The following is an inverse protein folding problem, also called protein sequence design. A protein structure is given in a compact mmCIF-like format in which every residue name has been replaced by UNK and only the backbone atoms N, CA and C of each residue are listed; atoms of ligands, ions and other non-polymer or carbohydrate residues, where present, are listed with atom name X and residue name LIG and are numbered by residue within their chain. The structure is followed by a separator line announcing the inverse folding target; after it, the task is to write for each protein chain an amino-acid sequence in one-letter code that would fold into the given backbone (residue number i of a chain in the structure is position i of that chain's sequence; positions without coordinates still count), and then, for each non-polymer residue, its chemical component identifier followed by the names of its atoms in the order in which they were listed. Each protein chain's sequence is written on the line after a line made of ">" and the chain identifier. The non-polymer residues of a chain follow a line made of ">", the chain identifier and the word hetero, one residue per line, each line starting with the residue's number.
data_IF_421350917687
#
_entry.id   IF_421350917687
#
_cell.length_a   1.000
_cell.length_b   1.000
_cell.length_c   1.000
_cell.angle_alpha   90.00
_cell.angle_beta   90.00
_cell.angle_gamma   90.00
#
_symmetry.space_group_name_H-M   'P 1'
#
loop_
_entity.id
_entity.type
_entity.pdbx_description
1 polymer ?
#
# COMPACT_ATOMS: atom_id res chain seq x y z
N UNK A 1 -21.80 33.85 31.47
CA UNK A 1 -22.51 32.41 30.68
C UNK A 1 -22.57 31.99 29.46
N UNK A 2 -22.35 33.51 28.90
CA UNK A 2 -22.64 33.00 27.29
C UNK A 2 -21.14 32.35 26.70
N UNK A 3 -20.35 32.67 27.09
CA UNK A 3 -18.73 32.86 26.48
C UNK A 3 -18.25 31.33 26.35
N UNK A 4 -18.72 30.45 27.79
CA UNK A 4 -18.09 29.14 28.13
C UNK A 4 -18.98 28.23 27.31
N UNK A 5 -19.70 28.30 26.55
CA UNK A 5 -20.89 28.03 25.48
C UNK A 5 -20.07 27.87 23.92
N UNK A 6 -19.30 29.02 23.74
CA UNK A 6 -18.98 29.36 22.67
C UNK A 6 -17.22 28.43 22.53
N UNK A 7 -16.81 28.71 23.66
CA UNK A 7 -15.36 27.87 23.82
C UNK A 7 -15.38 26.07 23.80
N UNK A 8 -16.56 25.61 24.24
CA UNK A 8 -16.93 24.30 24.38
C UNK A 8 -17.56 23.85 22.75
N UNK A 9 -18.40 24.48 22.17
CA UNK A 9 -18.52 24.28 20.55
C UNK A 9 -17.35 24.33 19.83
N UNK A 10 -16.36 25.44 19.99
CA UNK A 10 -15.11 24.93 19.22
C UNK A 10 -14.23 23.98 19.51
N UNK A 11 -14.27 23.36 20.88
CA UNK A 11 -13.40 22.31 21.24
C UNK A 11 -13.99 20.74 21.01
N UNK A 12 -15.38 20.80 20.31
CA UNK A 12 -16.25 19.88 19.79
C UNK A 12 -16.07 19.52 18.42
N UNK A 13 -15.95 21.01 17.76
CA UNK A 13 -15.49 21.30 16.36
C UNK A 13 -14.06 20.23 16.09
N UNK A 14 -13.07 21.30 17.04
CA UNK A 14 -11.48 20.30 16.49
C UNK A 14 -11.55 18.97 16.49
N UNK A 15 -12.74 18.30 17.96
CA UNK A 15 -12.37 17.07 17.23
C UNK A 15 -12.74 16.30 16.97
N UNK A 16 -13.54 16.87 15.87
CA UNK A 16 -14.55 16.01 14.82
C UNK A 16 -13.42 15.94 13.71
N UNK A 17 -12.77 16.58 13.46
CA UNK A 17 -11.25 16.52 12.49
C UNK A 17 -10.30 16.00 12.50
N UNK A 18 -9.99 15.13 13.49
CA UNK A 18 -8.38 14.75 14.21
C UNK A 18 -8.87 13.27 13.89
N UNK A 19 -10.29 12.37 13.35
CA UNK A 19 -10.19 11.21 13.25
C UNK A 19 -10.07 10.59 11.94
N UNK A 20 -9.00 11.29 10.94
CA UNK A 20 -8.40 10.44 9.99
C UNK A 20 -7.31 10.07 10.30
N UNK A 21 -7.32 8.66 10.61
CA UNK A 21 -6.99 7.27 9.98
C UNK A 21 -6.19 7.18 9.58
N UNK A 22 -4.72 8.09 9.49
CA UNK A 22 -3.93 8.49 8.41
C UNK A 22 -3.23 6.78 8.20
N UNK A 23 -2.66 6.78 6.79
CA UNK A 23 -2.79 5.34 6.66
C UNK A 23 -1.72 5.66 5.16
N UNK A 24 -0.74 4.79 5.32
CA UNK A 24 0.56 5.37 5.36
C UNK A 24 1.46 6.18 6.99
N UNK A 25 1.77 5.67 7.19
CA UNK A 25 2.89 5.84 8.43
C UNK A 25 4.15 6.03 8.52
N UNK A 26 4.69 7.40 8.94
CA UNK A 26 5.72 8.14 8.99
C UNK A 26 6.24 8.87 10.74
N UNK A 27 6.37 7.54 11.42
CA UNK A 27 6.59 7.94 12.41
C UNK A 27 8.49 8.22 12.62
N UNK A 28 8.99 7.56 12.23
CA UNK A 28 10.25 7.69 11.96
C UNK A 28 10.95 9.03 11.50
N UNK A 29 12.02 9.92 12.50
CA UNK A 29 12.59 11.21 11.85
C UNK A 29 13.51 11.02 10.76
N UNK A 30 13.79 12.05 10.00
CA UNK A 30 14.97 11.44 9.31
C UNK A 30 16.62 11.03 9.83
N UNK A 31 16.62 11.53 10.54
CA UNK A 31 17.85 11.21 11.92
C UNK A 31 17.90 9.53 12.21
N UNK A 32 16.65 8.89 12.64
CA UNK A 32 16.36 7.74 12.78
C UNK A 32 16.28 7.10 11.88
N UNK A 33 16.05 7.30 10.41
CA UNK A 33 16.66 6.43 9.14
C UNK A 33 18.09 6.38 9.02
N UNK A 34 19.17 6.94 9.37
CA UNK A 34 20.45 6.68 9.10
C UNK A 34 20.57 5.38 9.96
N UNK A 35 20.23 5.20 10.99
CA UNK A 35 19.91 4.14 11.93
C UNK A 35 19.27 2.89 11.50
N UNK A 36 18.11 2.78 11.53
CA UNK A 36 17.29 1.98 10.22
C UNK A 36 18.22 1.34 9.27
N UNK A 37 18.49 2.21 8.38
CA UNK A 37 18.91 1.82 6.96
C UNK A 37 20.21 1.02 7.09
N UNK A 38 20.87 1.15 8.58
CA UNK A 38 22.55 0.59 8.47
C UNK A 38 22.09 -0.72 9.95
N UNK A 39 21.06 -0.90 10.18
CA UNK A 39 21.32 -2.12 11.35
C UNK A 39 20.81 -3.36 10.30
N UNK A 40 21.98 -4.67 10.79
CA UNK A 40 21.44 -5.67 9.98
C UNK A 40 19.68 -6.08 9.65
N UNK A 41 19.43 -6.04 8.58
CA UNK A 41 18.08 -6.32 7.86
C UNK A 41 17.56 -7.75 8.38
N UNK A 42 16.46 -7.85 8.78
CA UNK A 42 15.90 -9.38 8.54
C UNK A 42 13.83 -8.40 7.73
N UNK A 43 14.34 -9.64 7.04
CA UNK A 43 12.87 -10.17 6.11
C UNK A 43 12.13 -11.04 6.85
N UNK A 44 10.81 -10.84 7.41
CA UNK A 44 9.67 -12.00 7.47
C UNK A 44 9.11 -12.64 6.70
N UNK A 45 9.54 -13.65 6.64
CA UNK A 45 8.55 -14.29 5.64
C UNK A 45 7.07 -15.29 6.27
N UNK A 46 6.22 -15.45 5.30
CA UNK A 46 5.19 -15.43 6.05
C UNK A 46 5.11 -16.88 6.07
N UNK A 47 4.36 -17.54 7.79
CA UNK A 47 3.96 -18.95 7.43
C UNK A 47 2.35 -19.37 7.21
N UNK A 48 2.01 -20.30 7.01
CA UNK A 48 0.79 -20.75 7.16
C UNK A 48 0.34 -20.71 8.66
N UNK A 49 -0.61 -20.46 9.15
CA UNK A 49 -1.38 -19.96 9.91
C UNK A 49 -2.17 -21.28 9.59
N UNK A 50 -2.20 -22.28 10.72
CA UNK A 50 -2.22 -23.16 11.32
C UNK A 50 -3.84 -23.31 11.61
N UNK A 51 -4.24 -22.59 12.85
CA UNK A 51 -5.48 -22.33 12.84
C UNK A 51 -6.98 -22.02 11.44
N UNK A 52 -6.40 -21.36 10.38
CA UNK A 52 -6.97 -20.73 9.05
C UNK A 52 -6.83 -22.14 8.11
N UNK A 53 -5.84 -22.90 8.32
CA UNK A 53 -5.46 -23.73 7.64
C UNK A 53 -6.82 -25.20 8.14
N UNK A 54 -6.74 -25.25 9.12
CA UNK A 54 -7.45 -26.48 9.92
C UNK A 54 -8.95 -25.84 10.17
N UNK A 55 -9.40 -24.55 9.92
CA UNK A 55 -11.13 -24.12 9.90
C UNK A 55 -11.35 -24.60 8.60
N UNK A 56 -10.95 -23.97 7.81
CA UNK A 56 -10.88 -24.42 6.25
C UNK A 56 -11.10 -25.31 5.89
N UNK A 57 -10.05 -26.73 6.35
CA UNK A 57 -10.03 -27.54 5.96
C UNK A 57 -11.50 -28.84 6.54
N UNK A 58 -11.60 -28.41 8.18
CA UNK A 58 -13.26 -28.08 8.57
C UNK A 58 -14.27 -28.14 8.17
N UNK A 59 -14.09 -26.38 7.51
CA UNK A 59 -15.47 -26.45 6.25
C UNK A 59 -15.53 -27.38 5.47
N UNK A 60 -14.84 -27.29 4.48
CA UNK A 60 -14.57 -28.10 3.29
C UNK A 60 -14.83 -29.31 3.50
N UNK A 61 -14.73 -30.74 4.85
CA UNK A 61 -15.31 -31.67 4.91
C UNK A 61 -16.61 -31.55 5.45
N UNK A 62 -16.98 -30.89 5.90
CA UNK A 62 -18.81 -30.44 6.55
C UNK A 62 -19.43 -30.17 5.36
N UNK A 63 -19.15 -29.32 4.16
CA UNK A 63 -19.89 -29.04 3.21
C UNK A 63 -20.46 -30.12 1.83
N UNK A 64 -21.26 -30.31 2.13
CA UNK A 64 -22.35 -31.14 0.85
C UNK A 64 -22.58 -30.40 -0.02
N UNK A 65 -22.71 -29.61 -0.43
CA UNK A 65 -22.73 -28.70 -1.35
C UNK A 65 -21.69 -28.80 -2.23
N UNK A 66 -21.51 -29.20 -3.49
CA UNK A 66 -20.28 -29.47 -4.26
C UNK A 66 -19.34 -28.22 -4.74
N UNK A 67 -20.17 -27.18 -5.44
CA UNK A 67 -20.18 -25.94 -5.64
C UNK A 67 -19.50 -25.17 -4.60
N UNK A 68 -19.52 -24.91 -3.19
CA UNK A 68 -19.35 -24.39 -2.24
C UNK A 68 -17.86 -25.01 -2.13
N UNK A 69 -17.92 -26.33 -2.15
CA UNK A 69 -16.64 -27.11 -1.41
C UNK A 69 -15.35 -26.50 -2.46
N UNK A 70 -15.98 -26.81 -3.80
CA UNK A 70 -15.10 -26.65 -4.44
C UNK A 70 -14.19 -24.99 -4.36
N UNK A 71 -15.17 -23.62 -4.07
CA UNK A 71 -14.24 -22.23 -3.85
C UNK A 71 -13.68 -22.67 -2.65
N UNK A 72 -14.54 -23.50 -1.46
CA UNK A 72 -13.32 -23.08 -0.28
C UNK A 72 -12.25 -23.83 -0.58
N UNK A 73 -11.96 -25.04 -1.38
CA UNK A 73 -10.69 -25.72 -1.73
C UNK A 73 -9.75 -25.18 -2.53
N UNK A 74 -10.60 -23.94 -3.29
CA UNK A 74 -9.82 -22.81 -4.14
C UNK A 74 -9.24 -21.77 -3.16
N UNK A 75 -10.23 -21.46 -2.24
CA UNK A 75 -9.82 -20.24 -0.85
C UNK A 75 -8.04 -21.13 -0.65
N UNK A 76 -8.58 -22.53 -0.29
CA UNK A 76 -7.51 -23.08 0.46
C UNK A 76 -5.92 -23.25 -0.06
N UNK A 77 -6.35 -23.67 -1.39
CA UNK A 77 -5.28 -23.11 -2.66
C UNK A 77 -4.39 -21.69 -2.64
N UNK A 78 -5.43 -21.10 -3.22
CA UNK A 78 -5.19 -19.67 -3.19
C UNK A 78 -4.08 -19.04 -2.06
N UNK A 79 -4.56 -19.57 -0.96
CA UNK A 79 -3.66 -19.52 0.59
C UNK A 79 -2.44 -19.78 0.53
N UNK A 80 -2.26 -20.64 0.00
CA UNK A 80 -1.04 -21.81 0.18
C UNK A 80 0.17 -21.23 -0.76
N UNK A 81 -0.90 -20.87 -2.31
CA UNK A 81 -0.31 -20.32 -3.27
C UNK A 81 0.58 -18.93 -2.96
N UNK A 82 0.01 -18.15 -2.27
CA UNK A 82 0.06 -16.80 -1.90
C UNK A 82 1.29 -17.13 -0.69
N UNK A 83 0.95 -17.90 0.37
CA UNK A 83 2.47 -17.92 1.00
C UNK A 83 3.73 -17.74 0.28
N UNK A 84 3.40 -19.09 -0.36
CA UNK A 84 4.75 -19.56 -0.92
C UNK A 84 5.05 -18.84 -2.07
N UNK A 85 4.44 -18.23 -3.06
CA UNK A 85 4.76 -17.46 -4.00
C UNK A 85 5.85 -16.45 -2.85
N UNK A 86 4.73 -15.71 -2.24
CA UNK A 86 5.12 -14.28 -1.28
C UNK A 86 6.79 -14.39 -0.84
N UNK A 87 7.20 -15.87 -0.18
CA UNK A 87 8.27 -15.78 0.67
C UNK A 87 9.32 -16.00 -0.52
N UNK A 88 9.17 -16.44 -1.95
CA UNK A 88 10.11 -16.86 -2.97
C UNK A 88 9.97 -15.47 -3.53
N UNK A 89 9.27 -14.84 -4.01
CA UNK A 89 9.52 -13.03 -4.56
C UNK A 89 9.76 -12.00 -3.92
N UNK A 90 9.91 -12.10 -2.40
CA UNK A 90 10.33 -11.27 -1.45
C UNK A 90 11.42 -11.60 -1.25
N UNK A 91 12.26 -12.83 -1.89
CA UNK A 91 13.82 -13.33 -1.44
C UNK A 91 14.40 -12.24 -2.91
N UNK A 92 13.70 -12.64 -3.83
CA UNK A 92 14.00 -12.45 -5.33
C UNK A 92 14.47 -10.64 -5.46
N UNK A 93 13.18 -9.91 -4.65
CA UNK A 93 13.12 -8.75 -4.82
C UNK A 93 13.94 -8.11 -4.08
N UNK A 94 14.24 -8.41 -2.81
CA UNK A 94 15.15 -7.88 -1.72
C UNK A 94 16.81 -8.44 -2.58
N UNK A 95 17.00 -9.14 -2.65
CA UNK A 95 17.99 -9.77 -3.31
C UNK A 95 18.42 -8.37 -5.06
N UNK A 96 17.29 -8.30 -5.57
CA UNK A 96 17.73 -7.30 -7.15
C UNK A 96 17.45 -6.22 -6.74
N UNK A 97 16.64 -5.61 -5.48
CA UNK A 97 16.82 -3.95 -5.72
C UNK A 97 17.17 -3.23 -4.72
N UNK A 98 17.00 -3.84 -3.24
CA UNK A 98 16.93 -3.72 -2.05
C UNK A 98 18.62 -2.82 -1.52
N UNK A 99 18.68 -1.54 -1.46
CA UNK A 99 19.64 -1.02 -1.46
C UNK A 99 20.02 -0.75 0.29
N UNK A 100 19.27 -0.24 0.80
CA UNK A 100 19.45 -0.27 2.22
C UNK A 100 19.90 -1.78 2.94
N UNK A 101 20.61 -1.46 4.08
CA UNK A 101 21.48 -2.24 5.05
C UNK A 101 22.21 -3.39 4.02
N UNK A 102 22.83 -2.82 3.47
CA UNK A 102 23.76 -3.65 2.38
C UNK A 102 25.27 -4.19 2.77
N UNK A 103 25.54 -2.99 4.28
CA UNK A 103 26.96 -3.36 4.75
C UNK A 103 27.02 -4.91 5.63
N UNK A 104 25.46 -5.26 6.00
CA UNK A 104 25.71 -6.43 6.31
C UNK A 104 24.36 -7.34 6.05
N UNK A 105 24.73 -8.97 6.39
CA UNK A 105 23.80 -9.73 5.52
C UNK A 105 22.94 -9.69 5.90
N UNK A 106 21.47 -9.68 4.88
CA UNK A 106 20.33 -10.10 4.90
C UNK A 106 19.82 -11.09 5.48
N UNK A 107 19.28 -11.16 6.68
CA UNK A 107 18.50 -12.64 7.41
C UNK A 107 16.66 -12.65 6.94
N UNK A 108 16.73 -14.01 6.54
CA UNK A 108 15.14 -13.98 6.16
C UNK A 108 14.62 -15.21 7.44
N UNK A 109 13.51 -14.52 8.22
CA UNK A 109 13.26 -15.61 8.88
C UNK A 109 11.69 -15.17 9.18
N UNK A 110 11.26 -16.94 9.86
CA UNK A 110 9.48 -16.93 10.07
C UNK A 110 9.00 -16.04 11.21
N UNK A 111 7.84 -15.88 11.47
CA UNK A 111 7.22 -15.09 12.60
C UNK A 111 7.90 -15.83 13.81
N UNK A 112 7.79 -16.98 13.71
CA UNK A 112 8.38 -17.23 15.70
C UNK A 112 9.86 -17.24 16.00
N UNK A 113 10.84 -17.26 14.81
CA UNK A 113 12.26 -16.82 14.79
C UNK A 113 12.24 -15.22 15.37
N UNK A 114 11.68 -14.61 14.54
CA UNK A 114 11.35 -13.11 14.49
C UNK A 114 11.22 -12.83 16.45
N UNK A 115 10.16 -13.55 16.62
CA UNK A 115 9.46 -13.52 18.11
C UNK A 115 10.72 -13.71 19.08
N UNK A 116 11.55 -14.91 18.79
CA UNK A 116 12.42 -15.07 19.85
C UNK A 116 13.83 -14.58 19.23
N UNK A 117 13.91 -14.02 18.58
CA UNK A 117 15.27 -12.65 18.20
C UNK A 117 14.52 -11.44 19.07
N UNK A 118 13.55 -11.35 18.90
CA UNK A 118 12.63 -10.24 19.65
C UNK A 118 13.03 -10.10 21.27
N UNK A 119 12.88 -11.24 21.98
CA UNK A 119 12.54 -11.70 23.35
C UNK A 119 14.71 -11.57 23.69
N UNK A 120 15.23 -11.47 22.68
CA UNK A 120 16.86 -11.66 23.01
C UNK A 120 17.53 -10.52 22.83
N UNK A 121 17.72 -9.48 21.61
CA UNK A 121 17.81 -8.45 21.03
C UNK A 121 17.47 -7.94 20.04
N UNK A 122 15.93 -7.49 20.41
CA UNK A 122 15.20 -6.41 19.63
C UNK A 122 16.02 -5.63 19.04
N UNK A 123 17.04 -4.48 19.35
CA UNK A 123 17.24 -3.03 19.31
C UNK A 123 19.09 -3.43 18.02
N UNK A 124 18.86 -4.77 18.10
CA UNK A 124 20.31 -4.82 17.15
C UNK A 124 19.53 -4.73 15.53
N UNK A 125 18.14 -4.98 15.31
CA UNK A 125 17.45 -5.27 14.06
C UNK A 125 16.47 -3.73 13.18
N UNK A 126 16.98 -4.18 12.40
CA UNK A 126 15.56 -3.95 11.61
C UNK A 126 15.05 -4.32 10.94
N UNK A 127 13.46 -4.53 10.59
CA UNK A 127 12.52 -5.54 10.28
C UNK A 127 12.17 -5.02 9.29
N UNK A 128 11.76 -5.44 8.35
CA UNK A 128 10.86 -5.55 7.09
C UNK A 128 10.02 -6.27 7.03
N UNK A 129 8.66 -6.43 7.14
CA UNK A 129 7.47 -7.64 7.09
C UNK A 129 6.35 -6.89 6.55
N UNK A 130 5.99 -7.89 5.93
CA UNK A 130 4.50 -8.10 5.19
C UNK A 130 3.47 -7.94 6.50
N UNK A 131 2.24 -6.84 6.36
CA UNK A 131 0.86 -7.01 7.13
C UNK A 131 0.02 -7.22 5.80
N UNK A 132 -1.14 -7.64 6.72
CA UNK A 132 -2.56 -6.95 6.07
C UNK A 132 -2.91 -5.72 7.41
N UNK A 133 -2.79 -4.77 7.12
CA UNK A 133 -3.37 -3.50 7.52
C UNK A 133 -4.70 -3.38 7.75
N UNK A 134 -5.40 -4.01 8.90
CA UNK A 134 -7.24 -4.16 9.20
C UNK A 134 -7.38 -2.94 9.83
N UNK A 135 -8.53 -2.59 9.86
CA UNK A 135 -8.83 -1.10 10.19
C UNK A 135 -9.78 -1.81 11.52
N UNK A 136 -9.43 -1.07 12.54
CA UNK A 136 -10.32 -0.78 13.84
C UNK A 136 -11.65 0.11 13.30
N UNK A 137 -12.52 -0.41 13.63
CA UNK A 137 -14.25 0.57 13.48
C UNK A 137 -14.09 0.87 15.00
N UNK A 138 -14.07 1.59 15.89
CA UNK A 138 -14.84 2.34 16.89
C UNK A 138 -16.81 2.40 16.42
N UNK A 139 -17.35 1.24 17.12
CA UNK A 139 -18.68 1.72 16.94
C UNK A 139 -18.90 2.85 17.74
N UNK A 140 -20.59 3.48 17.60
CA UNK A 140 -20.98 4.58 18.69
C UNK A 140 -20.87 4.08 19.89
N UNK A 141 -20.58 3.21 20.56
CA UNK A 141 -20.12 2.26 21.92
C UNK A 141 -19.25 2.67 22.31
N UNK A 142 -18.13 2.70 21.33
CA UNK A 142 -16.73 2.18 21.98
C UNK A 142 -16.39 0.84 21.47
N UNK A 143 -16.94 0.17 20.92
CA UNK A 143 -16.72 -1.42 20.53
C UNK A 143 -15.99 -1.22 19.05
N UNK A 144 -15.05 -1.71 19.37
CA UNK A 144 -13.83 -1.90 17.66
C UNK A 144 -14.25 -3.52 17.23
N UNK A 145 -14.85 -3.35 15.78
CA UNK A 145 -15.06 -4.45 14.76
C UNK A 145 -14.51 -4.25 13.81
N UNK A 146 -13.59 -5.37 13.30
CA UNK A 146 -12.88 -5.30 12.42
C UNK A 146 -13.54 -5.62 11.34
N UNK A 147 -13.25 -4.70 9.97
CA UNK A 147 -14.09 -5.14 8.72
C UNK A 147 -13.01 -5.96 7.84
N UNK A 148 -13.83 -6.44 6.71
CA UNK A 148 -13.34 -7.42 5.50
C UNK A 148 -12.22 -7.11 4.78
N UNK A 149 -12.05 -6.02 5.23
CA UNK A 149 -11.15 -5.01 3.87
C UNK A 149 -9.89 -4.80 4.59
N UNK A 150 -8.89 -5.71 4.02
CA UNK A 150 -7.39 -5.46 4.41
C UNK A 150 -6.37 -4.56 3.19
N UNK A 151 -5.76 -3.79 3.68
CA UNK A 151 -4.91 -3.26 2.35
C UNK A 151 -3.28 -4.70 2.79
N UNK A 152 -2.50 -5.03 1.56
CA UNK A 152 -1.76 -5.58 1.55
C UNK A 152 -0.51 -4.31 1.72
N UNK A 153 0.54 -4.32 3.40
CA UNK A 153 1.13 -3.64 3.53
C UNK A 153 2.52 -4.10 3.98
N UNK A 154 3.67 -2.96 3.45
CA UNK A 154 5.09 -3.31 4.40
C UNK A 154 5.30 -2.19 4.73
N UNK A 155 5.83 -2.90 6.09
CA UNK A 155 6.54 -2.34 7.69
C UNK A 155 8.16 -2.34 7.34
N UNK A 156 8.88 -1.29 7.31
CA UNK A 156 10.05 -1.30 7.37
C UNK A 156 10.28 -0.53 8.67
N UNK A 157 10.72 -1.27 9.93
CA UNK A 157 10.80 -0.51 11.02
C UNK A 157 12.35 -1.10 12.31
N UNK A 158 12.55 -0.44 13.50
CA UNK A 158 13.57 -1.02 13.96
C UNK A 158 12.46 -1.73 14.91
N UNK A 159 13.16 -3.11 15.06
CA UNK A 159 12.41 -4.33 15.29
C UNK A 159 11.97 -4.14 16.50
N UNK A 160 12.27 -3.26 17.48
CA UNK A 160 11.98 -3.36 18.81
C UNK A 160 10.43 -2.40 18.84
N UNK A 161 9.76 -1.85 17.80
CA UNK A 161 8.89 -1.05 17.07
C UNK A 161 7.55 -1.58 16.84
N UNK A 162 8.26 -3.03 15.82
CA UNK A 162 7.18 -3.78 15.25
C UNK A 162 6.43 -5.12 16.16
N UNK A 163 6.20 -5.00 17.49
CA UNK A 163 5.80 -5.56 18.13
C UNK A 163 4.02 -6.11 17.63
N UNK A 164 3.91 -7.29 17.55
CA UNK A 164 2.45 -7.60 16.80
C UNK A 164 1.69 -7.93 18.00
N UNK A 165 -0.03 -7.54 17.40
CA UNK A 165 -1.00 -6.93 18.28
C UNK A 165 -1.16 -6.77 19.39
N UNK A 166 -0.20 -5.37 19.86
CA UNK A 166 0.19 -3.93 20.58
C UNK A 166 -0.63 -2.84 19.81
N UNK A 167 -1.72 -2.65 20.49
CA UNK A 167 -2.99 -1.46 20.18
C UNK A 167 -2.01 -0.38 19.92
N UNK A 168 -1.07 -0.14 20.16
CA UNK A 168 -0.62 1.01 19.47
C UNK A 168 0.63 0.80 18.65
N UNK A 169 0.36 -0.69 17.55
CA UNK A 169 1.21 -1.06 16.56
C UNK A 169 1.78 0.27 15.56
N UNK A 170 0.53 0.93 15.25
CA UNK A 170 0.86 2.06 14.19
C UNK A 170 1.25 3.24 14.53
N UNK A 171 1.27 3.38 16.32
CA UNK A 171 1.94 4.53 16.83
C UNK A 171 3.33 4.43 17.05
N UNK A 172 3.56 3.09 16.90
CA UNK A 172 5.27 2.69 17.23
C UNK A 172 5.36 2.29 15.80
N UNK A 173 5.44 1.95 14.99
CA UNK A 173 6.28 1.29 13.82
C UNK A 173 6.86 2.70 13.03
N UNK A 174 7.60 2.51 12.77
CA UNK A 174 8.60 3.56 12.03
C UNK A 174 8.52 4.11 10.60
N UNK A 175 7.82 3.13 10.18
CA UNK A 175 7.20 3.28 8.60
C UNK A 175 6.65 2.09 8.08
N UNK A 176 5.83 2.54 7.48
CA UNK A 176 4.55 1.77 6.36
C UNK A 176 4.06 1.76 5.13
N UNK A 177 4.07 1.32 4.14
CA UNK A 177 3.82 1.84 2.94
C UNK A 177 3.02 0.44 2.59
N UNK A 178 1.86 1.07 1.86
CA UNK A 178 0.45 0.12 1.34
C UNK A 178 0.66 0.18 -0.30
N UNK A 179 0.79 -1.56 -0.65
CA UNK A 179 1.14 -1.97 -1.71
C UNK A 179 0.04 -1.28 -2.75
N UNK A 180 0.56 -1.13 -4.40
CA UNK A 180 -0.04 -1.04 -5.50
C UNK A 180 -1.51 -2.18 -5.13
N UNK A 181 -2.65 -1.78 -5.79
CA UNK A 181 -4.27 -2.16 -5.95
C UNK A 181 -3.58 -3.46 -6.97
N UNK A 182 -4.17 -4.72 -6.33
CA UNK A 182 -3.56 -5.82 -6.98
C UNK A 182 -5.21 -6.76 -7.23
N UNK A 183 -6.47 -5.93 -6.80
CA UNK A 183 -7.76 -6.82 -7.02
C UNK A 183 -8.10 -7.06 -8.18
N UNK A 184 -7.52 -6.35 -9.35
CA UNK A 184 -7.83 -6.81 -10.42
C UNK A 184 -7.32 -7.55 -11.64
N UNK A 185 -6.30 -8.20 -10.45
CA UNK A 185 -5.49 -9.38 -11.08
C UNK A 185 -6.28 -11.18 -10.67
N UNK A 186 -6.47 -11.99 -11.29
CA UNK A 186 -5.82 -13.45 -11.17
C UNK A 186 -5.90 -13.83 -9.55
N UNK A 187 -7.20 -14.54 -8.75
CA UNK A 187 -6.89 -14.66 -7.70
C UNK A 187 -6.28 -14.07 -6.68
N UNK A 188 -6.17 -12.28 -6.99
CA UNK A 188 -5.67 -11.18 -6.14
C UNK A 188 -4.41 -11.36 -5.44
N UNK A 189 -3.48 -12.36 -6.49
CA UNK A 189 -2.27 -12.41 -5.73
C UNK A 189 -1.18 -11.30 -6.48
N UNK A 190 -0.09 -11.39 -5.08
CA UNK A 190 1.24 -10.51 -5.20
C UNK A 190 1.72 -10.76 -6.75
N UNK A 191 2.87 -9.96 -7.17
CA UNK A 191 3.38 -10.32 -8.31
C UNK A 191 4.56 -9.97 -7.64
N UNK A 192 5.73 -10.00 -8.08
CA UNK A 192 7.68 -9.91 -7.86
C UNK A 192 7.55 -8.25 -8.45
N UNK A 193 7.04 -7.63 -9.35
CA UNK A 193 6.64 -6.46 -9.83
C UNK A 193 6.18 -5.55 -8.94
N UNK A 194 4.95 -6.00 -8.10
CA UNK A 194 4.79 -5.22 -6.64
C UNK A 194 5.41 -5.01 -5.88
N UNK A 195 6.04 -6.09 -5.52
CA UNK A 195 7.22 -5.89 -4.54
C UNK A 195 8.46 -4.79 -4.86
N UNK A 196 9.15 -5.02 -6.35
CA UNK A 196 10.21 -4.14 -6.89
C UNK A 196 9.73 -2.78 -6.83
N UNK A 197 8.31 -2.80 -7.36
CA UNK A 197 8.05 -1.44 -7.41
C UNK A 197 7.85 -0.41 -5.64
N UNK A 198 7.29 -0.92 -5.28
CA UNK A 198 7.19 -0.91 -3.91
C UNK A 198 8.26 -0.39 -2.97
N UNK A 199 9.22 -1.57 -3.24
CA UNK A 199 10.78 -1.31 -2.37
C UNK A 199 11.01 -0.15 -3.40
N UNK A 200 11.16 0.02 -4.43
CA UNK A 200 11.88 1.14 -4.91
C UNK A 200 11.05 2.87 -4.13
N UNK A 201 9.98 2.74 -4.41
CA UNK A 201 9.09 3.77 -3.97
C UNK A 201 9.41 4.34 -2.72
N UNK A 202 9.84 3.14 -1.60
CA UNK A 202 10.04 2.85 -0.15
C UNK A 202 11.01 3.60 0.11
N UNK A 203 12.33 2.84 -0.93
CA UNK A 203 13.81 3.30 -0.82
C UNK A 203 13.97 5.05 -1.15
N UNK A 204 13.37 5.24 -2.73
CA UNK A 204 13.15 6.79 -2.79
C UNK A 204 12.81 7.75 -1.80
N UNK A 205 11.70 7.54 -1.47
CA UNK A 205 10.69 8.22 -0.25
C UNK A 205 11.70 8.66 1.01
N UNK A 206 12.58 7.37 1.57
CA UNK A 206 13.31 7.31 2.78
C UNK A 206 14.21 8.52 2.30
N UNK A 207 15.14 8.40 0.96
CA UNK A 207 16.23 9.10 0.31
C UNK A 207 15.55 10.76 0.77
N UNK A 208 14.59 10.87 -0.21
CA UNK A 208 14.20 12.07 0.19
C UNK A 208 14.35 12.54 1.92
N UNK A 209 13.28 12.05 2.54
CA UNK A 209 13.04 12.09 4.57
C UNK A 209 14.51 12.89 4.60
N UNK A 210 15.49 12.06 4.59
CA UNK A 210 16.79 12.01 4.48
C UNK A 210 17.86 13.02 4.05
N UNK A 211 17.47 12.96 2.88
CA UNK A 211 18.44 14.57 2.52
C UNK A 211 17.83 15.76 2.94
N UNK A 212 16.49 15.68 3.14
CA UNK A 212 16.06 17.30 3.50
C UNK A 212 15.37 17.44 4.49
N UNK A 213 15.68 16.64 4.93
CA UNK A 213 15.22 16.25 6.88
C UNK A 213 13.36 16.70 6.74
N UNK A 214 12.91 16.30 6.08
CA UNK A 214 11.43 16.59 5.80
C UNK A 214 10.64 15.60 7.20
N UNK A 215 9.87 16.43 8.11
CA UNK A 215 8.99 15.78 9.02
C UNK A 215 7.58 15.63 8.78
N UNK A 216 6.95 15.05 9.05
CA UNK A 216 5.68 14.35 8.42
C UNK A 216 5.62 13.95 7.52
N UNK A 217 6.45 13.69 6.30
CA UNK A 217 6.26 13.42 5.36
C UNK A 217 5.69 12.19 4.65
N UNK A 218 4.64 12.49 3.87
CA UNK A 218 3.97 11.13 3.46
C UNK A 218 4.10 10.80 2.32
N UNK A 219 3.77 9.40 1.95
CA UNK A 219 3.95 9.24 0.04
C UNK A 219 3.30 9.74 -0.59
N UNK A 220 2.03 10.29 -0.08
CA UNK A 220 1.21 11.17 -0.93
C UNK A 220 2.17 12.62 -1.29
N UNK A 221 2.49 13.29 0.06
CA UNK A 221 3.67 14.46 -0.58
C UNK A 221 4.84 14.08 -1.04
N UNK A 222 5.32 13.14 -1.06
CA UNK A 222 6.36 12.87 -2.03
C UNK A 222 5.63 12.79 -3.36
N UNK A 223 5.00 11.73 -4.03
CA UNK A 223 4.50 11.73 -5.15
C UNK A 223 4.37 12.96 -5.60
N UNK A 224 3.77 13.79 -4.67
CA UNK A 224 2.89 15.32 -4.90
C UNK A 224 4.08 16.53 -5.61
N UNK A 225 5.09 16.21 -4.85
CA UNK A 225 6.41 17.08 -5.48
C UNK A 225 6.78 16.43 -6.38
N UNK A 226 7.22 14.96 -6.58
CA UNK A 226 7.75 14.59 -7.90
C UNK A 226 6.88 14.95 -8.86
N UNK A 227 5.46 14.76 -8.70
CA UNK A 227 4.54 15.52 -9.91
C UNK A 227 4.97 16.81 -10.51
N UNK A 228 4.94 17.51 -9.45
CA UNK A 228 4.95 19.00 -9.70
C UNK A 228 6.37 19.06 -10.22
N UNK A 229 7.84 18.24 -9.97
CA UNK A 229 9.09 18.52 -10.95
C UNK A 229 8.94 17.18 -12.08
N UNK A 230 8.11 16.70 -12.32
CA UNK A 230 8.06 15.35 -13.45
C UNK A 230 7.00 15.82 -14.88
N UNK A 231 5.61 16.31 -14.04
CA UNK A 231 4.52 15.79 -14.99
C UNK A 231 4.65 16.72 -16.56
N UNK A 232 5.69 17.70 -16.36
CA UNK A 232 5.79 18.53 -17.51
C UNK A 232 6.72 17.38 -18.85
N UNK A 233 7.40 16.50 -18.40
CA UNK A 233 8.12 15.60 -19.15
C UNK A 233 6.95 14.37 -19.58
N UNK A 234 5.96 14.17 -18.95
CA UNK A 234 4.75 13.03 -19.63
C UNK A 234 4.63 13.36 -20.84
N UNK A 235 4.31 14.57 -22.04
CA UNK A 235 4.20 14.65 -23.73
C UNK A 235 5.38 13.91 -23.90
N UNK A 236 6.28 14.06 -23.32
CA UNK A 236 8.11 13.71 -24.43
C UNK A 236 7.91 11.74 -24.19
N UNK A 237 7.10 11.52 -23.49
CA UNK A 237 7.47 9.86 -23.50
C UNK A 237 6.09 8.99 -23.44
N UNK A 238 6.39 8.03 -23.48
CA UNK A 238 4.63 6.88 -23.86
C UNK A 238 4.33 6.60 -22.26
N UNK A 239 3.30 7.13 -22.23
CA UNK A 239 2.42 6.59 -20.77
C UNK A 239 2.07 4.79 -21.30
N UNK A 240 2.20 3.81 -20.24
CA UNK A 240 1.89 2.85 -20.43
C UNK A 240 0.53 2.33 -19.16
N UNK A 241 -0.57 2.65 -19.94
CA UNK A 241 -1.65 2.41 -19.14
C UNK A 241 -2.31 0.77 -19.05
N UNK A 242 -2.42 0.88 -18.28
CA UNK A 242 -2.52 -0.74 -17.57
C UNK A 242 -4.60 -0.63 -17.85
N UNK A 243 -4.97 -1.81 -18.40
CA UNK A 243 -6.09 -1.93 -19.16
C UNK A 243 -6.89 -2.23 -17.97
N UNK A 244 -6.83 -3.14 -16.95
CA UNK A 244 -7.28 -3.04 -16.05
C UNK A 244 -7.60 -1.82 -15.05
N UNK A 245 -7.09 -0.93 -14.67
CA UNK A 245 -6.78 0.51 -14.45
C UNK A 245 -7.92 1.49 -15.30
N UNK A 246 -7.97 1.15 -16.24
CA UNK A 246 -9.03 1.94 -16.80
C UNK A 246 -10.77 1.73 -16.58
N UNK A 247 -11.41 2.80 -16.54
CA UNK A 247 -12.43 2.67 -16.29
C UNK A 247 -13.25 2.62 -17.17
N UNK A 248 -14.14 1.42 -17.04
CA UNK A 248 -15.39 1.34 -18.23
C UNK A 248 -15.77 2.51 -19.32
N UNK A 249 -16.09 3.12 -18.49
CA UNK A 249 -17.07 4.44 -19.26
C UNK A 249 -15.71 5.22 -19.71
N UNK A 250 -14.50 4.95 -19.42
CA UNK A 250 -13.63 5.74 -20.41
C UNK A 250 -13.59 5.10 -21.22
N UNK A 251 -13.72 5.44 -22.88
CA UNK A 251 -13.18 5.11 -23.98
C UNK A 251 -11.52 5.43 -24.39
N UNK A 252 -10.89 4.66 -24.73
CA UNK A 252 -9.40 4.66 -25.03
C UNK A 252 -9.23 6.10 -26.39
N UNK A 253 -10.14 5.97 -27.39
CA UNK A 253 -10.37 7.08 -28.04
C UNK A 253 -10.66 8.79 -27.36
N UNK A 254 -11.39 8.75 -26.45
CA UNK A 254 -11.20 9.92 -25.65
C UNK A 254 -9.96 10.27 -24.98
N UNK A 255 -9.31 9.18 -24.52
CA UNK A 255 -8.37 9.60 -24.05
C UNK A 255 -7.05 10.46 -24.78
N UNK A 256 -7.24 9.36 -26.46
CA UNK A 256 -6.27 10.33 -27.26
C UNK A 256 -6.72 11.83 -28.03
N UNK A 257 -7.87 11.86 -27.71
CA UNK A 257 -8.35 13.25 -27.51
C UNK A 257 -8.42 14.76 -26.66
N UNK A 258 -7.99 13.90 -25.46
CA UNK A 258 -7.59 14.95 -24.70
C UNK A 258 -6.04 15.06 -24.07
N UNK A 259 -5.20 14.25 -24.07
CA UNK A 259 -3.95 13.78 -23.74
C UNK A 259 -3.07 14.55 -25.22
N UNK A 260 -2.01 14.71 -25.34
CA UNK A 260 -1.43 15.21 -26.44
C UNK A 260 -0.48 14.38 -26.79
N UNK A 261 0.06 14.11 -25.68
CA UNK A 261 1.01 12.86 -25.47
C UNK A 261 0.83 11.56 -25.90
N UNK A 262 1.68 10.40 -25.95
CA UNK A 262 1.53 9.46 -26.13
C UNK A 262 1.16 8.01 -25.19
N UNK A 263 0.30 7.44 -25.22
CA UNK A 263 -0.34 6.45 -24.55
C UNK A 263 -0.85 5.12 -25.28
N UNK A 264 0.14 3.86 -24.73
CA UNK A 264 -0.20 2.45 -25.18
C UNK A 264 -1.34 2.21 -24.03
N UNK A 265 -2.09 1.62 -24.20
CA UNK A 265 -2.99 0.71 -23.47
C UNK A 265 -2.64 -0.84 -23.55
N UNK A 266 -2.17 -1.11 -22.48
CA UNK A 266 -1.73 -2.70 -22.02
C UNK A 266 -1.75 -3.80 -20.88
N UNK A 267 -1.56 -4.97 -21.46
CA UNK A 267 -2.17 -5.56 -20.33
C UNK A 267 -1.38 -5.88 -19.04
N UNK A 268 -1.85 -6.32 -17.59
CA UNK A 268 -1.11 -6.24 -16.23
C UNK A 268 -0.08 -7.08 -16.25
N UNK A 269 -0.26 -7.93 -17.05
CA UNK A 269 1.41 -8.52 -17.52
C UNK A 269 2.06 -8.44 -18.06
N UNK A 270 2.41 -7.57 -19.10
CA UNK A 270 2.83 -6.83 -19.85
C UNK A 270 3.92 -5.66 -18.93
N UNK A 271 2.82 -5.12 -18.12
CA UNK A 271 3.50 -3.85 -17.04
C UNK A 271 3.86 -4.63 -15.93
N UNK A 272 3.92 -6.17 -15.39
CA UNK A 272 4.46 -6.63 -14.45
C UNK A 272 5.59 -7.03 -15.29
N UNK A 273 6.05 -7.11 -16.73
CA UNK A 273 7.55 -7.77 -16.99
C UNK A 273 8.26 -6.20 -17.43
N UNK A 274 7.52 -5.09 -17.59
CA UNK A 274 8.06 -4.00 -17.71
C UNK A 274 8.67 -4.01 -16.11
N UNK A 275 8.18 -4.00 -15.35
CA UNK A 275 8.85 -3.59 -14.36
C UNK A 275 9.72 -4.59 -13.42
N UNK A 276 9.79 -5.79 -13.63
CA UNK A 276 10.35 -7.19 -13.57
C UNK A 276 11.65 -6.56 -14.12
N UNK A 277 11.85 -6.24 -15.38
CA UNK A 277 12.91 -6.08 -16.40
C UNK A 277 13.58 -5.08 -16.00
N UNK A 278 13.10 -4.00 -15.15
CA UNK A 278 13.66 -2.62 -14.88
C UNK A 278 13.73 -1.47 -15.99
N UNK A 279 12.77 -2.11 -16.89
CA UNK A 279 12.66 -1.17 -18.20
C UNK A 279 12.42 0.57 -17.86
N UNK A 280 13.28 1.71 -18.68
CA UNK A 280 12.98 2.68 -18.59
C UNK A 280 11.58 3.46 -18.94
N UNK A 281 10.62 2.68 -18.52
CA UNK A 281 9.32 2.98 -19.25
C UNK A 281 7.78 3.38 -17.69
N UNK A 282 7.26 4.45 -18.46
CA UNK A 282 6.57 4.96 -17.47
C UNK A 282 5.02 4.35 -17.56
N UNK A 283 5.08 3.53 -16.26
CA UNK A 283 3.63 2.50 -16.05
C UNK A 283 2.69 3.16 -15.33
N UNK A 284 1.35 2.96 -15.57
CA UNK A 284 0.20 3.33 -14.99
C UNK A 284 0.68 2.00 -13.27
N UNK A 285 0.28 3.06 -12.16
CA UNK A 285 0.05 2.00 -10.61
C UNK A 285 -1.08 2.68 -10.44
N UNK A 286 -1.68 2.19 -9.31
CA UNK A 286 -2.72 2.70 -8.73
C UNK A 286 -2.81 2.40 -6.93
N UNK A 287 -2.09 3.32 -5.92
CA UNK A 287 -1.55 2.92 -4.83
C UNK A 287 -2.71 3.36 -3.97
N UNK A 288 -2.92 2.21 -3.04
CA UNK A 288 -3.76 2.88 -1.71
C UNK A 288 -3.44 3.98 -0.78
N UNK A 289 -3.74 4.90 -0.76
CA UNK A 289 -3.58 6.02 0.43
C UNK A 289 -4.30 6.29 1.42
N UNK A 290 -4.78 5.64 1.81
CA UNK A 290 -6.59 5.98 2.76
C UNK A 290 -7.32 4.80 2.94
N UNK A 291 -8.25 4.92 3.99
CA UNK A 291 -9.28 4.55 4.20
C UNK A 291 -9.86 5.42 5.02
N UNK A 292 -11.26 5.30 4.88
CA UNK A 292 -12.18 6.56 5.28
C UNK A 292 -13.60 5.78 5.27
N UNK A 293 -14.26 5.81 6.85
CA UNK A 293 -15.17 5.76 6.81
C UNK A 293 -16.29 6.62 6.35
N UNK A 294 -17.40 6.30 6.07
CA UNK A 294 -18.51 7.62 5.22
C UNK A 294 -20.22 6.75 6.21
N UNK A 295 -20.81 7.77 6.21
CA UNK A 295 -21.89 6.66 6.50
C UNK A 295 -22.92 6.33 5.45
N UNK A 296 -23.19 4.93 5.38
CA UNK A 296 -23.64 4.49 3.96
C UNK A 296 -24.47 4.38 3.57
N UNK A 297 -25.44 5.62 3.63
CA UNK A 297 -26.75 5.62 2.96
C UNK A 297 -27.89 4.66 3.36
N UNK A 298 -27.33 3.16 3.51
CA UNK A 298 -28.31 2.05 4.02
C UNK A 298 -28.59 2.28 5.14
N UNK A 299 -30.23 2.22 4.87
CA UNK A 299 -30.97 1.34 6.39
C UNK A 299 -30.53 0.22 6.93
N UNK A 300 -29.63 -0.01 8.15
CA UNK A 300 -29.37 -0.65 8.77
C UNK A 300 -27.72 -1.08 8.88
N UNK A 301 -27.14 -0.10 8.20
CA UNK A 301 -25.72 0.06 8.05
C UNK A 301 -25.42 1.07 8.42
N UNK A 302 -24.98 1.90 9.16
CA UNK A 302 -24.58 3.07 9.83
C UNK A 302 -23.10 4.16 9.07
N UNK A 303 -22.44 2.93 8.78
CA UNK A 303 -20.96 3.10 8.00
C UNK A 303 -20.48 2.34 7.32
N UNK A 304 -20.24 2.68 5.97
CA UNK A 304 -19.36 1.99 5.01
C UNK A 304 -17.91 2.56 4.67
N UNK A 305 -16.90 1.41 4.92
CA UNK A 305 -15.72 1.54 4.92
C UNK A 305 -15.22 1.91 3.25
N UNK A 306 -14.57 2.67 2.86
CA UNK A 306 -13.99 2.67 1.04
C UNK A 306 -12.23 2.89 1.46
N UNK A 307 -11.67 2.45 0.50
CA UNK A 307 -10.03 2.48 0.78
C UNK A 307 -10.23 3.50 -0.46
N UNK A 308 -9.17 4.94 -0.37
CA UNK A 308 -8.75 5.76 -1.41
C UNK A 308 -7.49 5.14 -1.77
N UNK A 309 -7.16 5.90 -3.41
CA UNK A 309 -6.71 5.29 -4.28
C UNK A 309 -5.85 6.80 -4.94
N UNK A 310 -4.73 6.94 -5.00
CA UNK A 310 -3.59 7.88 -6.02
C UNK A 310 -3.83 6.96 -6.97
N UNK A 311 -3.85 7.49 -7.95
CA UNK A 311 -3.57 7.02 -9.34
C UNK A 311 -2.20 7.57 -9.88
N UNK A 312 -1.39 6.62 -10.26
CA UNK A 312 0.24 7.29 -10.71
C UNK A 312 0.51 7.24 -11.95
N UNK A 313 1.52 7.23 -12.74
CA UNK A 313 2.58 7.38 -13.82
C UNK A 313 4.16 7.04 -12.70
N UNK A 314 4.82 5.66 -12.97
CA UNK A 314 5.83 5.83 -12.07
C UNK A 314 6.46 5.05 -13.47
N UNK A 315 8.36 5.65 -13.31
CA UNK A 315 8.87 4.93 -13.81
C UNK A 315 9.28 3.71 -13.50
N UNK A 316 9.18 2.43 -13.98
CA UNK A 316 9.18 1.02 -13.36
C UNK A 316 10.76 0.99 -13.48
N UNK A 317 12.08 0.99 -13.88
CA UNK A 317 13.50 1.06 -13.24
C UNK A 317 13.74 2.00 -12.09
N UNK A 318 13.16 2.90 -11.98
CA UNK A 318 13.30 3.83 -11.02
C UNK A 318 12.41 3.80 -9.81
N UNK A 319 11.12 3.57 -9.81
CA UNK A 319 9.91 4.00 -8.88
C UNK A 319 10.13 5.51 -8.46
N UNK A 320 10.27 6.43 -9.43
CA UNK A 320 10.40 7.95 -9.12
C UNK A 320 9.17 8.43 -9.71
N UNK A 321 7.94 8.79 -9.54
CA UNK A 321 6.58 9.16 -9.68
C UNK A 321 6.78 10.31 -10.66
N UNK A 322 5.74 10.26 -12.11
CA UNK A 322 5.78 11.52 -12.95
C UNK A 322 4.47 12.43 -13.18
N UNK A 323 3.37 11.49 -12.35
CA UNK A 323 2.49 11.72 -11.96
C UNK A 323 1.32 11.61 -10.95
N UNK A 324 1.38 12.09 -10.30
CA UNK A 324 0.24 11.54 -9.36
C UNK A 324 -1.08 12.33 -8.91
N UNK A 325 -2.25 11.61 -9.22
CA UNK A 325 -3.73 12.08 -9.05
C UNK A 325 -4.18 11.53 -7.89
N UNK A 326 -4.99 12.83 -6.88
CA UNK A 326 -6.00 12.95 -5.99
C UNK A 326 -7.29 13.79 -6.24
N UNK A 327 -8.10 13.09 -6.21
CA UNK A 327 -9.11 13.97 -6.44
C UNK A 327 -9.30 15.14 -5.13
N UNK A 328 -9.94 16.08 -5.31
CA UNK A 328 -9.90 16.99 -4.27
C UNK A 328 -11.54 16.69 -3.78
N UNK A 329 -12.49 15.99 -4.34
CA UNK A 329 -13.77 15.52 -3.64
C UNK A 329 -13.49 13.81 -3.83
N UNK A 330 -14.36 13.41 -2.94
CA UNK A 330 -14.64 11.83 -2.73
C UNK A 330 -14.77 10.73 -3.49
N UNK A 331 -14.10 11.09 -4.99
CA UNK A 331 -14.31 10.44 -5.89
C UNK A 331 -12.28 9.69 -6.34
N UNK A 332 -11.87 9.56 -4.90
CA UNK A 332 -10.76 8.67 -4.79
C UNK A 332 -10.79 7.38 -4.91
N UNK A 333 -12.75 6.59 -4.23
CA UNK A 333 -12.48 5.13 -3.97
C UNK A 333 -12.23 4.60 -4.67
N UNK A 334 -12.64 4.44 -6.45
CA UNK A 334 -12.23 3.72 -7.41
C UNK A 334 -11.02 3.73 -7.38
N UNK A 335 -9.90 2.51 -7.73
CA UNK A 335 -8.35 2.57 -8.49
C UNK A 335 -8.11 3.04 -9.77
N UNK A 336 -8.90 3.04 -10.31
CA UNK A 336 -9.20 3.36 -12.04
C UNK A 336 -9.15 4.51 -12.40
N UNK A 337 -8.08 4.99 -13.40
CA UNK A 337 -8.28 6.03 -14.42
C UNK A 337 -9.69 6.19 -15.30
N UNK A 338 -10.11 7.37 -15.05
CA UNK A 338 -10.61 8.09 -15.73
C UNK A 338 -9.87 9.30 -16.94
N UNK A 339 -11.02 10.06 -17.80
CA UNK A 339 -10.70 11.37 -18.66
C UNK A 339 -9.93 12.20 -17.43
N UNK A 340 -10.36 12.36 -16.36
CA UNK A 340 -9.97 13.69 -15.30
C UNK A 340 -8.75 13.94 -15.22
N UNK A 341 -8.08 12.90 -14.60
CA UNK A 341 -6.98 12.53 -14.54
C UNK A 341 -6.19 12.94 -15.65
N UNK A 342 -6.41 12.73 -17.35
CA UNK A 342 -5.21 12.79 -18.02
C UNK A 342 -5.71 14.48 -18.84
N UNK A 343 -6.75 14.85 -18.22
CA UNK A 343 -6.77 16.13 -17.99
C UNK A 343 -6.16 16.83 -17.65
N UNK A 344 -5.54 16.33 -16.21
CA UNK A 344 -4.91 17.36 -15.21
C UNK A 344 -3.46 17.35 -15.51
N UNK A 345 -2.98 15.84 -16.78
CA UNK A 345 -1.83 15.57 -16.93
C UNK A 345 -1.46 16.72 -17.96
N UNK A 346 -2.54 16.72 -18.79
CA UNK A 346 -2.49 17.65 -20.18
C UNK A 346 -1.88 19.47 -19.62
N UNK A 347 -2.89 19.78 -18.31
CA UNK A 347 -2.41 21.02 -17.84
C UNK A 347 -0.80 21.37 -17.12
N UNK A 348 0.04 19.77 -17.17
CA UNK A 348 1.05 20.51 -17.05
C UNK A 348 2.15 20.68 -17.65
N UNK A 349 3.15 22.22 -16.88
CA UNK A 349 2.90 23.14 -17.47
C UNK A 349 5.03 23.40 -17.69
#
# INVERSE_FOLDING_TARGET
>A
MSHFKNLLLLFVVVLLFNNNSKSQVVNAKAEDFKDICNRPLIVQLITEDAYFVEDLQKRISKTSNGKRKEELEGELSAYRDFVTAYNSQIKEAIAKDWQFNKEKPIEYKTFSEVQDIRKVNSRNYTLLQFVQTKLWVTNEYGIETFTKKTIPTMVYSRMENCVPFDENFNKKIDYSFYMPYINSRKNHQLYVSDLLISLKIIQNHIKEIRNFDKKNYTVMDYAKDQDDENCIKLKSVTLLLDEKLLDTKTKSTDLLKIYSGKINIISTDEISKIINNQEEEIVSISLPFSMKSEKSGIEGLEFMERIMYMKCFVNAKSGVFFSSYIAKTGDNWEPLFKIQEFKRIEKCK
#
